data_IF_255922576970
#
_entry.id   IF_255922576970
#
_cell.length_a   1.000
_cell.length_b   1.000
_cell.length_c   1.000
_cell.angle_alpha   90.00
_cell.angle_beta   90.00
_cell.angle_gamma   90.00
#
_symmetry.space_group_name_H-M   'P 1'
#
loop_
_entity.id
_entity.type
_entity.pdbx_description
1 polymer ?
#
# COMPACT_ATOMS: atom_id res chain seq x y z
N UNK A 1 13.16 11.45 5.16
CA UNK A 1 13.39 11.29 3.33
C UNK A 1 12.14 10.24 2.85
N UNK A 2 10.47 10.97 2.29
CA UNK A 2 9.94 10.00 1.90
C UNK A 2 10.26 9.39 0.28
N UNK A 3 10.82 8.23 0.61
CA UNK A 3 10.94 7.42 -0.61
C UNK A 3 9.69 6.58 -1.59
N UNK A 4 9.34 7.25 -2.11
CA UNK A 4 8.39 6.27 -2.83
C UNK A 4 8.94 5.38 -4.29
N UNK A 5 8.83 4.38 -3.87
CA UNK A 5 9.52 3.24 -5.06
C UNK A 5 8.25 2.38 -5.62
N UNK A 6 8.22 2.25 -7.11
CA UNK A 6 7.32 1.62 -7.42
C UNK A 6 8.45 0.14 -7.68
N UNK A 7 7.97 -0.81 -8.10
CA UNK A 7 9.07 -2.08 -7.81
C UNK A 7 8.02 -3.24 -8.10
N UNK A 8 9.09 -4.58 -7.72
CA UNK A 8 8.14 -5.88 -7.74
C UNK A 8 7.96 -6.22 -6.07
N UNK A 9 6.90 -6.55 -5.88
CA UNK A 9 6.28 -6.81 -4.26
C UNK A 9 7.10 -8.18 -4.01
N UNK A 10 8.01 -9.22 -4.71
CA UNK A 10 8.52 -9.83 -4.08
C UNK A 10 10.05 -9.12 -3.36
N UNK A 11 10.56 -8.27 -4.00
CA UNK A 11 12.21 -7.28 -3.47
C UNK A 11 11.57 -6.66 -3.14
N UNK A 12 10.16 -5.65 -2.63
CA UNK A 12 9.81 -4.86 -1.62
C UNK A 12 10.07 -5.77 0.06
N UNK A 13 9.37 -7.17 -0.27
CA UNK A 13 9.36 -8.35 0.81
C UNK A 13 10.66 -8.88 1.25
N UNK A 14 11.25 -8.78 0.25
CA UNK A 14 12.89 -8.81 0.67
C UNK A 14 13.64 -7.95 1.07
N UNK A 15 13.50 -6.75 1.15
CA UNK A 15 14.48 -5.93 1.70
C UNK A 15 13.77 -5.54 2.58
N UNK A 16 12.19 -5.17 2.97
CA UNK A 16 11.56 -5.02 3.91
C UNK A 16 11.93 -6.03 5.07
N UNK A 17 12.31 -7.46 4.91
CA UNK A 17 12.65 -8.25 5.70
C UNK A 17 13.77 -8.29 6.05
N UNK A 18 14.89 -8.16 4.81
CA UNK A 18 16.30 -7.78 5.84
C UNK A 18 16.70 -6.78 6.32
N UNK A 19 16.09 -5.65 6.10
CA UNK A 19 15.72 -4.22 6.89
C UNK A 19 15.18 -4.66 8.60
N UNK A 20 13.68 -5.44 8.72
CA UNK A 20 13.62 -5.51 9.93
C UNK A 20 14.19 -6.71 10.86
N UNK A 21 15.20 -7.39 10.13
CA UNK A 21 15.87 -8.38 10.72
C UNK A 21 17.52 -8.04 11.25
N UNK A 22 18.06 -7.16 10.42
CA UNK A 22 18.79 -6.08 10.68
C UNK A 22 18.59 -4.93 12.63
N UNK A 23 17.43 -4.29 12.35
CA UNK A 23 16.84 -3.75 13.15
C UNK A 23 16.73 -4.47 14.77
N UNK A 24 15.93 -5.93 14.49
CA UNK A 24 15.92 -6.79 15.47
C UNK A 24 16.97 -7.30 16.27
N UNK A 25 18.14 -7.21 15.41
CA UNK A 25 19.23 -8.17 16.17
C UNK A 25 20.20 -7.11 16.47
N UNK A 26 19.46 -5.27 16.44
CA UNK A 26 20.37 -4.62 17.69
C UNK A 26 19.72 -4.25 18.61
N UNK A 27 18.86 -4.43 18.68
CA UNK A 27 17.78 -3.52 19.72
C UNK A 27 16.39 -4.34 19.94
N UNK A 28 15.57 -4.20 20.84
CA UNK A 28 14.50 -4.73 20.94
C UNK A 28 13.33 -3.90 20.26
N UNK A 29 13.65 -3.84 19.14
CA UNK A 29 12.82 -3.26 17.89
C UNK A 29 11.58 -3.59 17.66
N UNK A 30 10.36 -3.56 17.70
CA UNK A 30 8.81 -3.92 18.34
C UNK A 30 8.18 -3.35 16.84
N UNK A 31 7.89 -3.86 16.02
CA UNK A 31 6.53 -4.37 14.79
C UNK A 31 5.26 -4.73 15.24
N UNK A 32 5.07 -3.88 14.53
CA UNK A 32 3.32 -3.67 14.35
C UNK A 32 2.67 -4.00 13.37
N UNK A 33 2.08 -5.25 12.41
CA UNK A 33 1.58 -5.51 10.97
C UNK A 33 -0.08 -5.21 11.45
N UNK A 34 -0.34 -4.37 10.07
CA UNK A 34 -1.85 -4.11 10.60
C UNK A 34 -2.02 -4.67 8.79
N UNK A 35 -3.20 -5.32 9.01
CA UNK A 35 -3.71 -6.01 8.22
C UNK A 35 -2.99 -7.38 7.54
N UNK A 36 -2.58 -7.84 8.61
CA UNK A 36 -1.30 -8.68 8.23
C UNK A 36 -1.69 -10.60 8.49
N UNK A 37 -2.76 -10.33 8.42
CA UNK A 37 -3.42 -11.56 8.98
C UNK A 37 -3.12 -12.49 7.84
N UNK A 38 -3.77 -12.51 6.68
CA UNK A 38 -3.95 -13.74 5.44
C UNK A 38 -2.85 -13.94 4.71
N UNK A 39 -1.31 -13.01 4.91
CA UNK A 39 0.04 -13.44 4.17
C UNK A 39 0.62 -13.38 5.30
N UNK A 40 1.67 -14.42 4.94
CA UNK A 40 2.85 -14.62 6.36
C UNK A 40 4.15 -13.76 6.16
N UNK A 41 3.57 -12.84 5.11
CA UNK A 41 5.51 -12.61 4.34
C UNK A 41 6.55 -11.59 5.11
N UNK A 42 5.77 -10.80 6.76
CA UNK A 42 6.68 -10.63 7.63
C UNK A 42 6.12 -10.69 8.90
N UNK A 43 5.27 -12.39 9.15
CA UNK A 43 5.33 -12.85 10.19
C UNK A 43 6.46 -13.17 11.72
N UNK A 44 7.51 -13.62 10.57
CA UNK A 44 9.17 -13.65 11.07
C UNK A 44 9.47 -12.64 11.90
N UNK A 45 9.12 -11.18 11.84
CA UNK A 45 9.80 -10.64 12.27
C UNK A 45 8.71 -9.24 12.36
N UNK A 46 7.46 -9.70 12.70
CA UNK A 46 6.59 -9.34 13.27
C UNK A 46 6.38 -9.71 15.14
N UNK A 47 5.68 -8.80 15.39
CA UNK A 47 5.79 -8.93 17.34
C UNK A 47 4.01 -9.06 17.35
N UNK A 48 3.78 -7.85 16.93
CA UNK A 48 1.92 -7.87 16.89
C UNK A 48 1.18 -8.16 15.40
N UNK A 49 0.30 -8.55 15.10
CA UNK A 49 -0.74 -8.61 14.15
C UNK A 49 -1.76 -7.60 14.83
N UNK A 50 -2.51 -6.41 14.15
CA UNK A 50 -3.17 -6.01 14.61
C UNK A 50 -4.34 -6.24 13.15
N UNK A 51 -5.50 -6.91 13.11
CA UNK A 51 -6.67 -7.53 11.99
C UNK A 51 -7.73 -7.64 12.54
N UNK A 52 -9.03 -7.94 11.86
CA UNK A 52 -10.19 -8.02 12.51
C UNK A 52 -10.62 -9.48 12.25
N UNK A 53 -9.53 -10.20 11.43
CA UNK A 53 -9.51 -11.64 11.23
C UNK A 53 -8.46 -12.35 11.88
N UNK A 54 -8.45 -13.09 12.75
CA UNK A 54 -7.06 -13.78 13.51
C UNK A 54 -6.16 -14.62 12.38
N UNK A 55 -4.86 -14.05 12.28
CA UNK A 55 -3.91 -15.43 11.48
C UNK A 55 -3.93 -16.80 11.38
N UNK A 56 -4.23 -16.73 9.96
CA UNK A 56 -4.64 -18.34 9.93
C UNK A 56 -3.35 -19.22 9.55
N UNK A 57 -3.11 -20.11 9.85
CA UNK A 57 -1.85 -21.13 9.36
C UNK A 57 -1.85 -21.35 7.50
N UNK A 58 -1.18 -20.99 7.82
CA UNK A 58 -1.13 -21.19 5.90
C UNK A 58 0.50 -21.68 5.81
N UNK A 59 -0.10 -22.31 4.96
CA UNK A 59 1.27 -23.21 4.01
C UNK A 59 2.56 -23.79 5.05
N UNK A 60 1.93 -24.54 6.42
CA UNK A 60 2.82 -24.30 7.60
C UNK A 60 3.37 -23.37 8.55
N UNK A 61 3.17 -22.14 8.24
CA UNK A 61 3.49 -21.08 8.29
C UNK A 61 2.56 -20.51 10.28
N UNK A 62 2.85 -20.68 11.19
CA UNK A 62 2.13 -20.06 12.20
C UNK A 62 3.09 -18.64 12.86
N UNK A 63 2.11 -17.66 13.21
CA UNK A 63 2.23 -16.69 13.85
C UNK A 63 2.31 -16.56 15.26
N UNK A 64 3.57 -16.52 15.52
CA UNK A 64 4.13 -16.62 17.01
C UNK A 64 4.19 -15.58 17.74
N UNK A 65 3.75 -14.29 17.40
CA UNK A 65 3.90 -12.98 18.51
C UNK A 65 1.93 -12.83 18.64
N UNK A 66 1.48 -12.25 19.05
CA UNK A 66 0.64 -11.36 20.02
C UNK A 66 -0.71 -10.67 18.13
N UNK A 67 -1.58 -11.54 18.92
CA UNK A 67 -3.03 -10.88 17.49
C UNK A 67 -3.49 -10.04 18.72
N UNK A 68 -4.35 -8.85 17.89
CA UNK A 68 -4.93 -8.34 18.48
C UNK A 68 -6.17 -7.87 17.66
N UNK A 69 -7.18 -8.62 18.11
CA UNK A 69 -8.63 -8.24 16.83
C UNK A 69 -9.18 -6.71 16.92
N UNK A 70 -9.15 -6.22 16.03
CA UNK A 70 -10.20 -4.75 15.35
C UNK A 70 -10.15 -4.57 14.24
N UNK A 71 -11.56 -3.84 13.85
CA UNK A 71 -11.67 -3.36 12.52
C UNK A 71 -10.73 -2.39 12.65
N UNK A 72 -9.74 -2.31 11.21
CA UNK A 72 -9.11 -0.40 11.77
C UNK A 72 -10.08 0.08 10.40
N UNK A 73 -10.77 0.03 10.03
CA UNK A 73 -11.44 1.39 9.97
C UNK A 73 -12.73 1.79 10.47
N UNK A 74 -12.84 1.31 11.75
CA UNK A 74 -13.84 2.12 12.40
C UNK A 74 -12.87 2.61 13.97
N UNK A 75 -13.21 3.66 15.05
CA UNK A 75 -12.26 3.96 15.72
C UNK A 75 -12.92 2.96 17.23
N UNK A 76 -13.73 2.68 17.20
CA UNK A 76 -13.79 1.63 18.37
C UNK A 76 -12.78 0.47 17.86
N UNK A 77 -12.58 -0.26 16.46
CA UNK A 77 -11.62 -1.10 16.42
C UNK A 77 -10.33 -1.18 17.41
N UNK A 78 -9.64 0.25 17.57
CA UNK A 78 -8.30 0.24 17.83
C UNK A 78 -8.36 0.11 19.38
N UNK A 79 -9.30 0.55 20.08
CA UNK A 79 -9.17 0.01 21.48
C UNK A 79 -8.20 -0.33 22.16
N UNK A 80 -8.50 -2.19 21.46
CA UNK A 80 -7.23 -3.04 22.51
C UNK A 80 -6.11 -2.45 22.13
N UNK A 81 -6.17 -1.87 20.91
CA UNK A 81 -4.32 -1.75 20.15
C UNK A 81 -4.05 -0.50 21.27
N UNK A 82 -4.53 0.55 21.79
CA UNK A 82 -4.48 1.31 21.96
C UNK A 82 -3.94 0.96 23.36
N UNK A 83 -4.92 0.20 24.34
CA UNK A 83 -4.51 -0.52 25.47
C UNK A 83 -3.28 -1.42 25.75
N UNK A 84 -3.00 -1.89 24.95
CA UNK A 84 -1.29 -2.12 24.50
C UNK A 84 -0.68 -1.42 24.34
N UNK A 85 -0.81 -0.18 23.66
CA UNK A 85 0.18 0.76 23.76
C UNK A 85 0.32 1.29 24.35
N UNK A 86 -0.43 1.88 25.41
CA UNK A 86 -0.31 2.43 26.95
C UNK A 86 0.77 1.87 27.74
N UNK A 87 0.23 0.33 27.30
CA UNK A 87 0.82 -0.41 28.11
C UNK A 87 2.77 -0.73 28.17
N UNK A 88 2.95 -0.65 26.86
CA UNK A 88 3.92 -0.89 26.35
C UNK A 88 4.94 -0.03 25.36
N UNK A 89 4.22 0.93 25.39
CA UNK A 89 4.67 2.01 24.50
C UNK A 89 4.05 1.84 22.86
N UNK A 90 4.92 2.59 22.11
CA UNK A 90 4.61 2.87 20.50
C UNK A 90 5.46 2.19 19.76
N UNK A 91 5.06 1.40 18.98
CA UNK A 91 5.65 0.52 18.51
C UNK A 91 7.08 1.36 17.08
N UNK A 92 8.41 0.82 17.48
CA UNK A 92 9.18 1.08 16.44
C UNK A 92 8.86 1.31 14.91
N UNK A 93 8.30 0.23 14.40
CA UNK A 93 7.89 0.28 13.23
C UNK A 93 6.53 -0.29 12.97
N UNK A 94 5.74 -0.05 12.20
CA UNK A 94 4.02 -0.27 11.37
C UNK A 94 4.30 -0.88 10.01
N UNK A 95 4.39 -1.90 9.68
CA UNK A 95 3.53 -2.61 8.10
C UNK A 95 2.40 -2.21 7.91
N UNK A 96 2.00 -1.57 7.05
CA UNK A 96 0.68 -2.11 6.59
C UNK A 96 0.94 -2.56 4.68
N UNK A 97 0.53 -3.44 4.75
CA UNK A 97 0.78 -3.89 2.82
C UNK A 97 -1.10 -4.31 2.69
N UNK A 98 -1.05 -4.46 1.33
CA UNK A 98 -2.33 -4.94 0.40
C UNK A 98 -3.76 -4.95 1.31
N UNK A 99 -4.11 -3.80 2.11
CA UNK A 99 -4.38 -3.43 3.06
C UNK A 99 -5.63 -2.36 2.56
N UNK A 100 -4.95 -0.98 1.79
CA UNK A 100 -5.34 0.28 2.50
C UNK A 100 -5.99 0.83 1.16
N UNK A 101 -5.58 -0.17 0.03
CA UNK A 101 -6.35 -0.23 -1.36
C UNK A 101 -8.17 -0.56 -0.85
N UNK A 102 -8.55 -1.84 -0.14
CA UNK A 102 -9.60 -2.51 0.30
C UNK A 102 -10.69 -1.54 1.17
N UNK A 103 -10.12 -0.65 1.72
CA UNK A 103 -10.91 0.35 2.79
C UNK A 103 -11.43 1.07 2.29
N UNK A 104 -12.87 1.51 2.89
CA UNK A 104 -13.89 2.26 2.57
C UNK A 104 -13.50 3.97 3.23
N UNK A 105 -11.93 3.95 3.48
CA UNK A 105 -11.83 5.28 4.85
C UNK A 105 -10.12 5.32 5.01
N UNK A 106 -9.39 4.62 3.92
CA UNK A 106 -8.14 4.63 4.49
C UNK A 106 -7.28 6.37 4.87
N UNK A 107 -8.00 7.06 4.50
CA UNK A 107 -7.48 8.27 5.49
C UNK A 107 -7.26 8.26 6.92
N UNK A 108 -8.38 7.51 7.38
CA UNK A 108 -8.62 7.10 9.02
C UNK A 108 -7.57 6.57 9.35
N UNK A 109 -7.28 5.10 8.42
CA UNK A 109 -6.12 4.00 9.06
C UNK A 109 -4.98 4.71 9.03
N UNK A 110 -4.49 5.50 7.80
CA UNK A 110 -3.47 6.37 7.92
C UNK A 110 -2.54 7.39 8.91
N UNK A 111 -4.03 7.65 9.43
CA UNK A 111 -3.94 9.00 10.24
C UNK A 111 -3.56 8.07 11.89
N UNK A 112 -4.14 6.54 11.88
CA UNK A 112 -3.88 5.71 13.18
C UNK A 112 -2.27 4.82 13.42
N UNK A 113 -1.96 4.71 11.93
CA UNK A 113 -0.70 4.33 11.70
C UNK A 113 0.39 5.27 12.59
N UNK A 114 0.33 6.36 11.70
CA UNK A 114 1.26 7.53 12.58
C UNK A 114 0.99 8.20 14.43
N UNK A 115 -0.32 7.49 15.00
CA UNK A 115 -0.23 7.64 16.21
C UNK A 115 0.20 6.25 16.60
N UNK A 116 0.30 5.31 16.17
CA UNK A 116 0.42 3.83 16.95
C UNK A 116 2.38 3.49 16.73
N UNK A 117 3.23 4.19 15.68
CA UNK A 117 4.33 3.88 15.43
C UNK A 117 5.10 5.20 15.19
N UNK A 118 6.42 5.03 15.45
CA UNK A 118 7.05 6.44 14.90
C UNK A 118 7.57 6.16 13.30
N UNK A 119 7.83 4.92 12.82
CA UNK A 119 8.08 5.14 11.55
C UNK A 119 7.15 3.62 10.89
N UNK A 120 7.10 3.79 9.86
CA UNK A 120 6.42 2.29 8.98
C UNK A 120 6.83 2.05 7.73
N UNK A 121 6.10 1.49 7.37
CA UNK A 121 6.26 0.99 5.56
C UNK A 121 4.57 0.68 5.25
N UNK A 122 4.38 1.12 4.22
CA UNK A 122 2.95 0.91 3.20
C UNK A 122 3.26 0.41 2.13
N UNK A 123 2.69 -0.32 2.11
CA UNK A 123 2.85 -1.43 0.79
C UNK A 123 1.25 -1.42 -0.46
N UNK A 124 1.10 -0.71 -0.96
CA UNK A 124 -0.51 -0.71 -2.10
C UNK A 124 0.16 -1.13 -3.44
N UNK A 125 -1.32 -1.62 -4.03
CA UNK A 125 -0.82 -1.92 -5.65
C UNK A 125 -1.02 -0.75 -6.23
N UNK A 126 0.47 -0.85 -7.26
CA UNK A 126 0.89 0.36 -8.34
C UNK A 126 -0.91 0.78 -9.04
N UNK A 127 -0.76 2.13 -9.11
CA UNK A 127 -1.64 2.59 -10.00
C UNK A 127 -1.39 1.58 -11.56
N UNK A 128 0.11 1.00 -11.70
CA UNK A 128 -0.11 0.19 -13.32
C UNK A 128 -0.99 -1.11 -13.00
N UNK A 129 -0.52 -1.40 -11.69
CA UNK A 129 -1.41 -2.85 -11.32
C UNK A 129 -2.81 -2.33 -11.66
N UNK A 130 -3.51 -1.30 -10.92
CA UNK A 130 -4.97 -0.79 -10.99
C UNK A 130 -5.61 -0.54 -12.02
N UNK A 131 -4.81 -0.15 -12.96
CA UNK A 131 -5.38 0.31 -14.53
C UNK A 131 -5.17 -0.79 -15.10
N UNK A 132 -4.24 -1.79 -14.93
CA UNK A 132 -4.18 -2.84 -15.84
C UNK A 132 -5.46 -3.80 -16.13
N UNK A 133 -5.86 -4.24 -17.50
CA UNK A 133 -6.97 -5.14 -17.90
C UNK A 133 -6.65 -6.31 -17.84
N UNK A 134 -8.20 -7.11 -17.54
CA UNK A 134 -7.72 -8.49 -17.72
C UNK A 134 -6.86 -9.58 -16.54
N UNK A 135 -7.06 -8.79 -15.82
CA UNK A 135 -5.85 -9.20 -14.42
C UNK A 135 -6.44 -10.78 -13.80
N UNK A 136 -8.31 -10.85 -14.03
CA UNK A 136 -8.62 -11.91 -13.91
C UNK A 136 -8.66 -12.96 -15.07
N UNK A 137 -7.79 -12.63 -16.28
CA UNK A 137 -8.76 -13.27 -17.34
C UNK A 137 -9.15 -12.30 -18.16
N UNK A 138 -9.37 -12.99 -19.77
CA UNK A 138 -9.25 -12.26 -21.05
C UNK A 138 -10.87 -11.69 -21.14
N UNK A 139 -11.65 -12.03 -20.12
CA UNK A 139 -12.95 -11.93 -19.96
C UNK A 139 -13.37 -10.70 -19.60
N UNK A 140 -12.77 -10.47 -18.23
CA UNK A 140 -12.91 -9.07 -17.28
C UNK A 140 -12.46 -8.06 -18.03
N UNK A 141 -13.47 -7.34 -18.60
CA UNK A 141 -13.48 -6.00 -19.10
C UNK A 141 -13.05 -4.66 -17.66
N UNK A 142 -13.23 -5.02 -16.48
CA UNK A 142 -12.85 -4.06 -15.78
C UNK A 142 -11.21 -4.47 -15.09
N UNK A 143 -10.46 -2.77 -14.59
CA UNK A 143 -9.33 -2.40 -14.50
C UNK A 143 -9.05 -3.01 -13.44
N UNK A 144 -7.66 -3.12 -13.02
CA UNK A 144 -7.24 -3.91 -11.55
C UNK A 144 -8.05 -5.07 -10.88
N UNK A 145 -8.03 -4.98 -9.83
CA UNK A 145 -9.15 -6.12 -8.95
C UNK A 145 -10.40 -5.08 -8.47
N UNK A 146 -11.10 -5.70 -8.89
CA UNK A 146 -12.54 -5.13 -8.88
C UNK A 146 -13.43 -4.89 -7.30
N UNK A 147 -12.73 -5.86 -6.36
CA UNK A 147 -12.52 -5.47 -4.96
C UNK A 147 -11.78 -4.45 -4.10
N UNK A 148 -10.87 -3.57 -4.85
CA UNK A 148 -9.85 -2.63 -4.83
C UNK A 148 -10.80 -1.26 -5.02
N UNK A 149 -10.56 -0.08 -3.67
CA UNK A 149 -11.25 0.87 -3.95
C UNK A 149 -10.59 2.06 -4.18
N UNK A 150 -9.41 2.02 -4.35
CA UNK A 150 -8.01 2.99 -4.40
C UNK A 150 -7.17 2.44 -4.87
N UNK A 151 -6.98 3.48 -5.69
CA UNK A 151 -5.47 3.78 -6.82
C UNK A 151 -4.51 5.23 -6.19
N UNK A 152 -3.50 4.23 -5.94
CA UNK A 152 -2.29 4.78 -5.14
C UNK A 152 -1.35 5.39 -6.36
N UNK A 153 -0.70 6.33 -6.08
CA UNK A 153 0.46 7.11 -7.13
C UNK A 153 1.45 7.67 -6.41
N UNK A 154 2.64 8.55 -7.04
CA UNK A 154 3.50 9.16 -6.44
C UNK A 154 3.28 9.93 -7.47
N UNK A 155 3.40 12.15 -7.46
CA UNK A 155 3.84 12.66 -8.29
C UNK A 155 4.34 13.86 -7.09
N UNK A 156 5.86 14.28 -7.71
CA UNK A 156 6.44 15.55 -7.32
C UNK A 156 6.49 15.09 -5.55
N UNK A 157 7.04 13.81 -5.38
CA UNK A 157 7.36 13.67 -3.97
C UNK A 157 6.29 13.26 -3.18
N UNK A 158 4.88 13.58 -3.57
CA UNK A 158 3.48 13.10 -2.56
C UNK A 158 3.23 12.26 -3.08
N UNK A 159 2.15 11.31 -2.18
CA UNK A 159 1.32 10.41 -2.28
C UNK A 159 0.26 10.70 -2.36
N UNK A 160 -0.43 10.10 -3.40
CA UNK A 160 -1.93 10.71 -3.68
C UNK A 160 -2.89 9.47 -3.59
N UNK A 161 -3.90 8.85 -3.18
CA UNK A 161 -4.75 8.51 -3.17
C UNK A 161 -6.03 9.13 -4.19
N UNK A 162 -6.28 8.13 -5.12
CA UNK A 162 -7.53 8.42 -6.08
C UNK A 162 -8.49 7.36 -5.58
N UNK A 163 -10.13 7.36 -5.62
CA UNK A 163 -10.63 6.46 -5.39
C UNK A 163 -11.04 5.77 -6.49
N UNK A 164 -11.29 4.35 -6.75
CA UNK A 164 -11.15 3.86 -7.76
C UNK A 164 -12.75 3.89 -8.11
N UNK A 165 -13.24 4.29 -9.19
CA UNK A 165 -14.94 4.23 -9.84
C UNK A 165 -14.95 4.17 -10.96
N UNK A 166 -16.35 4.07 -11.62
CA UNK A 166 -16.57 3.34 -13.06
C UNK A 166 -15.59 4.69 -13.61
N UNK A 167 -15.20 5.49 -13.66
CA UNK A 167 -14.73 6.15 -14.17
C UNK A 167 -13.56 5.63 -14.86
N UNK A 168 -12.84 4.82 -13.94
CA UNK A 168 -10.98 4.09 -14.72
C UNK A 168 -11.71 2.94 -16.01
N UNK A 169 -13.13 2.48 -16.23
CA UNK A 169 -12.71 2.01 -17.03
C UNK A 169 -13.49 2.36 -18.00
N UNK A 170 -13.50 3.67 -18.36
CA UNK A 170 -13.43 4.64 -19.11
C UNK A 170 -12.44 5.01 -19.94
N UNK A 171 -11.20 4.84 -19.64
CA UNK A 171 -10.24 5.23 -19.68
C UNK A 171 -9.44 4.53 -21.12
N UNK A 172 -9.36 4.79 -22.01
CA UNK A 172 -9.64 4.48 -23.35
C UNK A 172 -7.79 4.08 -24.18
N UNK A 173 -7.01 5.22 -22.85
CA UNK A 173 -5.68 4.97 -23.37
C UNK A 173 -4.93 3.41 -23.31
N UNK A 174 -4.44 3.22 -24.63
CA UNK A 174 -4.05 2.14 -24.72
C UNK A 174 -2.73 1.75 -23.87
N UNK A 175 -1.90 2.42 -23.42
CA UNK A 175 -0.63 2.66 -23.20
C UNK A 175 -0.93 1.67 -21.47
N UNK A 176 -2.08 2.31 -20.69
CA UNK A 176 -2.82 1.89 -19.64
C UNK A 176 -3.07 0.51 -19.50
N UNK A 177 -3.16 -0.49 -20.55
CA UNK A 177 -3.78 -1.94 -20.72
C UNK A 177 -2.94 -2.47 -21.15
N UNK A 178 -1.61 -2.20 -20.93
CA UNK A 178 -0.59 -3.22 -20.69
C UNK A 178 -0.41 -4.21 -19.90
N UNK A 179 -0.19 -5.27 -20.08
CA UNK A 179 -0.23 -6.25 -19.35
C UNK A 179 1.03 -6.26 -18.76
N UNK A 180 1.44 -6.58 -17.36
CA UNK A 180 2.24 -6.38 -16.16
C UNK A 180 2.99 -8.09 -16.22
N UNK A 181 2.30 -8.72 -17.05
CA UNK A 181 2.53 -10.35 -17.60
C UNK A 181 3.86 -10.22 -17.96
N UNK A 182 4.99 -10.69 -17.35
CA UNK A 182 6.53 -11.02 -17.65
C UNK A 182 7.23 -9.57 -16.92
N UNK A 183 6.32 -8.60 -16.52
CA UNK A 183 7.22 -7.55 -15.75
C UNK A 183 6.60 -6.88 -14.60
N UNK A 184 6.72 -7.57 -13.63
CA UNK A 184 6.62 -7.70 -12.12
C UNK A 184 6.57 -6.54 -11.23
N UNK A 185 7.56 -6.04 -12.09
CA UNK A 185 8.37 -4.55 -11.16
C UNK A 185 8.04 -3.50 -11.25
N UNK A 186 6.42 -3.01 -11.63
CA UNK A 186 5.93 -2.00 -11.57
C UNK A 186 4.63 -2.11 -10.70
N UNK A 187 4.19 -3.31 -9.73
CA UNK A 187 2.88 -3.95 -9.03
C UNK A 187 3.12 -3.37 -7.86
N UNK A 188 3.73 -2.99 -7.24
CA UNK A 188 3.45 -2.69 -5.99
C UNK A 188 3.84 -1.10 -5.92
N UNK A 189 3.37 0.20 -5.48
CA UNK A 189 4.04 1.26 -4.57
C UNK A 189 4.03 1.45 -3.29
N UNK A 190 5.29 0.84 -2.95
CA UNK A 190 6.13 1.19 -1.44
C UNK A 190 5.93 2.46 -0.87
N UNK A 191 6.01 2.48 0.34
CA UNK A 191 6.00 4.15 1.08
C UNK A 191 6.94 3.88 2.52
N UNK A 192 8.28 4.19 2.50
CA UNK A 192 8.76 4.07 3.75
C UNK A 192 8.30 5.73 4.42
N UNK A 193 8.08 5.90 5.66
CA UNK A 193 7.81 6.81 6.25
C UNK A 193 8.36 6.67 7.45
N UNK A 194 8.94 8.29 8.13
CA UNK A 194 9.12 8.46 9.60
C UNK A 194 8.44 9.57 10.17
N UNK A 195 7.59 10.12 11.43
CA UNK A 195 7.25 10.65 11.91
C UNK A 195 5.64 11.06 11.40
N UNK A 196 5.86 11.42 9.90
CA UNK A 196 4.60 11.70 9.53
C UNK A 196 4.04 11.14 8.09
N UNK A 197 3.07 10.70 7.73
CA UNK A 197 2.27 10.53 6.29
C UNK A 197 1.48 11.55 5.50
N UNK A 198 2.04 11.82 4.58
CA UNK A 198 1.70 13.21 3.86
C UNK A 198 0.82 12.92 2.42
N UNK A 199 -0.29 12.05 2.50
CA UNK A 199 -0.99 11.72 1.45
C UNK A 199 -1.79 12.75 0.64
N UNK A 200 -2.15 13.23 0.06
CA UNK A 200 -3.37 14.28 -0.63
C UNK A 200 -4.18 12.98 -1.41
N UNK A 201 -5.50 12.86 -0.73
CA UNK A 201 -6.77 12.37 -1.08
C UNK A 201 -7.20 13.35 -1.65
N UNK A 202 -7.91 12.70 -2.99
CA UNK A 202 -8.98 12.98 -3.93
C UNK A 202 -9.87 12.67 -3.66
N UNK A 203 -10.82 13.29 -3.05
CA UNK A 203 -12.20 12.92 -2.93
C UNK A 203 -12.64 13.24 -3.91
N UNK A 204 -14.11 12.47 -4.46
CA UNK A 204 -14.97 13.15 -5.46
C UNK A 204 -15.81 14.08 -5.39
N UNK A 205 -16.04 14.52 -3.91
CA UNK A 205 -16.79 15.91 -3.56
C UNK A 205 -16.36 16.53 -3.04
N UNK A 206 -15.58 17.35 -3.46
CA UNK A 206 -14.86 18.66 -3.38
C UNK A 206 -15.66 19.40 -4.42
N UNK A 207 -16.70 20.47 -3.65
CA UNK A 207 -18.07 20.92 -4.28
C UNK A 207 -17.14 22.48 -4.61
N UNK A 208 -16.60 22.73 -5.10
CA UNK A 208 -15.40 23.78 -5.77
C UNK A 208 -14.21 22.71 -7.05
N UNK A 209 -14.36 22.03 -7.03
CA UNK A 209 -13.99 21.48 -8.51
C UNK A 209 -14.22 21.67 -9.73
N UNK A 210 -13.23 22.20 -10.57
CA UNK A 210 -14.79 21.97 -11.92
C UNK A 210 -14.83 20.66 -12.63
N UNK A 211 -16.21 20.68 -13.41
CA UNK A 211 -16.54 19.21 -13.89
C UNK A 211 -15.58 18.13 -14.54
N UNK A 212 -14.68 19.25 -15.21
CA UNK A 212 -13.31 18.64 -16.08
C UNK A 212 -11.66 18.74 -14.92
N UNK A 213 -12.30 19.08 -14.08
CA UNK A 213 -10.84 19.19 -13.06
C UNK A 213 -10.58 17.78 -12.50
N UNK A 214 -11.41 16.52 -12.59
CA UNK A 214 -11.16 15.26 -11.60
C UNK A 214 -10.54 14.85 -12.81
N UNK A 215 -11.35 14.51 -14.08
CA UNK A 215 -10.45 13.31 -15.51
C UNK A 215 -9.37 14.38 -15.69
N UNK A 216 -8.54 15.45 -15.97
CA UNK A 216 -7.72 16.44 -16.11
C UNK A 216 -6.55 15.99 -15.20
N UNK A 217 -7.19 16.17 -14.06
CA UNK A 217 -5.88 16.18 -12.47
C UNK A 217 -5.63 14.09 -12.70
N UNK A 218 -6.89 13.45 -12.73
CA UNK A 218 -6.68 12.36 -12.22
C UNK A 218 -5.46 12.04 -13.66
N UNK A 219 -5.82 11.96 -14.56
CA UNK A 219 -5.19 11.60 -16.04
C UNK A 219 -3.91 12.43 -15.96
N UNK A 220 -3.24 13.56 -15.74
CA UNK A 220 -2.30 14.20 -15.32
C UNK A 220 -1.24 13.34 -14.34
N UNK A 221 -1.91 13.18 -12.66
CA UNK A 221 -1.25 12.03 -12.20
C UNK A 221 -0.96 10.61 -12.55
N UNK A 222 -2.00 10.00 -13.73
CA UNK A 222 -1.61 8.94 -14.16
C UNK A 222 -0.73 9.26 -15.13
N UNK A 223 -0.62 10.00 -16.18
CA UNK A 223 0.77 10.31 -17.16
C UNK A 223 1.74 11.55 -16.79
N UNK A 224 1.87 10.96 -15.34
CA UNK A 224 3.48 11.88 -15.18
C UNK A 224 4.16 10.61 -14.64
N UNK A 225 4.20 9.20 -14.61
CA UNK A 225 4.67 7.97 -14.97
C UNK A 225 4.80 7.87 -16.54
N UNK A 226 6.31 7.71 -16.41
CA UNK A 226 7.04 7.36 -17.19
C UNK A 226 6.61 6.04 -17.83
N UNK A 227 6.27 5.42 -18.86
CA UNK A 227 5.52 4.10 -19.23
C UNK A 227 6.84 3.03 -18.98
N UNK A 228 6.41 2.20 -18.51
CA UNK A 228 7.39 1.20 -17.69
C UNK A 228 8.42 0.65 -18.68
N UNK A 229 8.20 0.74 -19.54
CA UNK A 229 9.60 0.64 -21.40
C UNK A 229 10.11 2.08 -20.83
N UNK A 230 9.84 3.15 -20.47
CA UNK A 230 10.86 4.39 -20.48
C UNK A 230 11.53 4.03 -18.94
N UNK A 231 11.00 3.60 -18.05
CA UNK A 231 11.54 2.95 -16.79
C UNK A 231 13.15 1.80 -17.07
N UNK A 232 12.37 1.22 -17.64
CA UNK A 232 13.20 -0.11 -18.63
C UNK A 232 14.53 0.44 -19.44
N UNK A 233 13.91 1.46 -19.59
CA UNK A 233 15.51 2.15 -20.88
C UNK A 233 16.16 2.92 -19.78
N UNK A 234 15.69 3.61 -18.95
CA UNK A 234 16.38 4.37 -18.03
C UNK A 234 17.08 3.70 -17.10
N UNK A 235 16.88 2.63 -16.34
CA UNK A 235 17.55 1.46 -15.71
C UNK A 235 18.62 1.04 -16.35
N UNK A 236 18.26 0.17 -17.54
CA UNK A 236 18.82 -0.42 -18.49
C UNK A 236 20.53 0.21 -19.28
N UNK A 237 19.84 1.78 -19.39
CA UNK A 237 20.67 2.97 -19.62
C UNK A 237 21.58 3.52 -18.47
N UNK A 238 21.13 3.25 -17.56
CA UNK A 238 21.82 3.85 -16.11
C UNK A 238 22.50 2.68 -15.28
N UNK A 239 22.72 1.62 -16.13
CA UNK A 239 23.59 0.70 -15.33
C UNK A 239 24.99 0.12 -16.11
N UNK A 240 25.65 1.06 -15.54
CA UNK A 240 26.99 0.61 -15.61
C UNK A 240 27.89 0.19 -14.61
#
# INVERSE_FOLDING_TARGET
MHNFLYGYEEDHKASLNQFLAEKRSQNNFKVLDVGGSVGPWFWNNTDVIFDFIPPTTNHGNIFSGEYISGNATLPEGWKNLNSYIKKNGKFDFVICRQTLEDLGHPEFVVNQLQKVAKAGWIGVPSKHFELMKGIYGSNHQSRGLHHHRWIYTSKNGRWYGLPKMGWTDSITDSSLTMRLNGNPWAHELSFYWEKNIDVFWLLPYCDNLPDDYGDEFVRDCLKGVEHPWDLWINILNNSD
#
